data_IF_692436748644
#
_entry.id   IF_692436748644
#
_cell.length_a   1.000
_cell.length_b   1.000
_cell.length_c   1.000
_cell.angle_alpha   90.00
_cell.angle_beta   90.00
_cell.angle_gamma   90.00
#
_symmetry.space_group_name_H-M   'P 1'
#
loop_
_entity.id
_entity.type
_entity.pdbx_description
1 polymer ?
#
# COMPACT_ATOMS: atom_id res chain seq x y z
N UNK A 1 -14.96 27.59 10.64
CA UNK A 1 -13.98 26.62 10.84
C UNK A 1 -12.51 27.17 11.66
N UNK A 2 -11.88 27.12 12.39
CA UNK A 2 -10.72 27.56 13.10
C UNK A 2 -9.90 26.64 12.18
N UNK A 3 -8.71 27.47 12.17
CA UNK A 3 -7.30 26.78 12.09
C UNK A 3 -6.53 25.81 13.12
N UNK A 4 -6.95 25.80 14.61
CA UNK A 4 -6.73 25.11 15.02
C UNK A 4 -7.02 23.70 14.94
N UNK A 5 -8.79 23.79 14.44
CA UNK A 5 -9.75 22.57 14.14
C UNK A 5 -9.03 22.06 13.08
N UNK A 6 -8.85 22.89 12.32
CA UNK A 6 -7.97 22.46 11.15
C UNK A 6 -6.96 21.82 10.73
N UNK A 7 -6.06 22.09 11.75
CA UNK A 7 -4.71 21.52 12.42
C UNK A 7 -4.52 20.36 13.04
N UNK A 8 -5.84 20.43 14.08
CA UNK A 8 -6.28 19.10 14.52
C UNK A 8 -6.55 17.99 13.89
N UNK A 9 -7.37 18.17 13.07
CA UNK A 9 -8.32 17.41 11.80
C UNK A 9 -7.01 16.72 11.03
N UNK A 10 -6.20 17.59 10.32
CA UNK A 10 -5.06 17.00 9.32
C UNK A 10 -3.74 16.04 10.08
N UNK A 11 -3.97 16.78 11.45
CA UNK A 11 -3.14 15.42 12.18
C UNK A 11 -3.70 14.18 11.95
N UNK A 12 -4.92 14.01 12.56
CA UNK A 12 -5.72 12.83 12.88
C UNK A 12 -5.80 11.99 11.56
N UNK A 13 -5.95 12.77 9.74
CA UNK A 13 -5.89 12.21 9.21
C UNK A 13 -4.34 11.87 8.74
N UNK A 14 -3.29 12.14 8.90
CA UNK A 14 -2.06 11.62 8.87
C UNK A 14 -1.93 10.37 9.48
N UNK A 15 -2.28 10.48 10.85
CA UNK A 15 -2.00 9.57 11.70
C UNK A 15 -2.77 8.12 11.23
N UNK A 16 -3.95 8.25 10.55
CA UNK A 16 -4.89 6.99 9.73
C UNK A 16 -4.42 6.74 8.73
N UNK A 17 -3.53 7.47 7.96
CA UNK A 17 -2.79 7.30 7.01
C UNK A 17 -1.35 6.27 7.07
N UNK A 18 -0.82 6.88 7.82
CA UNK A 18 0.60 5.83 8.87
C UNK A 18 0.08 5.08 9.15
N UNK A 19 -1.14 4.65 9.74
CA UNK A 19 -1.22 3.02 10.30
C UNK A 19 -2.03 2.27 9.32
N UNK A 20 -2.85 2.88 8.26
CA UNK A 20 -2.62 2.11 6.58
C UNK A 20 -1.98 1.64 6.27
N UNK A 21 -0.89 2.65 5.63
CA UNK A 21 0.48 2.66 4.97
C UNK A 21 1.25 0.88 6.23
N UNK A 22 1.23 1.30 7.58
CA UNK A 22 1.64 0.19 8.25
C UNK A 22 0.96 -0.95 8.19
N UNK A 23 -0.09 -1.04 7.72
CA UNK A 23 -1.02 -2.02 7.85
C UNK A 23 -1.11 -2.79 6.27
N UNK A 24 -0.93 -2.17 5.37
CA UNK A 24 -0.98 -2.90 3.97
C UNK A 24 0.70 -3.50 3.73
N UNK A 25 1.61 -2.71 4.68
CA UNK A 25 3.08 -3.41 4.50
C UNK A 25 2.97 -4.25 5.49
N UNK A 26 2.40 -4.75 6.40
CA UNK A 26 2.01 -6.26 6.94
C UNK A 26 1.49 -7.01 6.36
N UNK A 27 0.66 -6.75 5.43
CA UNK A 27 -0.45 -7.49 4.52
C UNK A 27 0.56 -8.36 3.38
N UNK A 28 1.40 -6.97 2.71
CA UNK A 28 2.03 -7.34 1.77
C UNK A 28 3.53 -8.37 2.36
N UNK A 29 3.64 -7.96 3.58
CA UNK A 29 5.02 -9.27 4.19
C UNK A 29 4.92 -10.66 4.24
N UNK A 30 3.12 -10.82 4.66
CA UNK A 30 2.43 -12.09 4.31
C UNK A 30 2.08 -12.18 3.08
N UNK A 31 1.56 -11.69 2.17
CA UNK A 31 1.29 -12.17 0.55
C UNK A 31 2.80 -12.54 0.38
N UNK A 32 4.17 -11.94 0.31
CA UNK A 32 5.35 -12.14 -0.11
C UNK A 32 5.75 -13.81 -0.09
N UNK A 33 5.29 -14.00 1.37
CA UNK A 33 5.71 -15.56 1.73
C UNK A 33 4.93 -16.53 1.05
N UNK A 34 3.62 -16.13 0.20
CA UNK A 34 2.72 -17.21 0.11
C UNK A 34 2.38 -17.25 -1.69
N UNK A 35 2.91 -15.47 -1.69
CA UNK A 35 2.60 -15.64 -3.70
C UNK A 35 4.11 -15.20 -4.13
N UNK A 36 4.28 -16.08 -5.05
CA UNK A 36 6.01 -15.82 -5.38
C UNK A 36 5.70 -14.59 -6.44
N UNK A 37 4.67 -14.09 -7.03
CA UNK A 37 4.64 -12.92 -7.66
C UNK A 37 5.00 -12.02 -6.99
N UNK A 38 4.19 -11.66 -6.14
CA UNK A 38 3.86 -10.88 -4.75
C UNK A 38 5.75 -11.11 -4.52
N UNK A 39 6.59 -11.41 -4.07
CA UNK A 39 7.98 -11.82 -3.84
C UNK A 39 8.72 -10.88 -4.92
N UNK A 40 8.34 -11.48 -5.92
CA UNK A 40 9.04 -10.99 -7.23
C UNK A 40 8.74 -9.06 -7.71
N UNK A 41 7.32 -8.39 -7.72
CA UNK A 41 6.81 -7.74 -8.40
C UNK A 41 7.37 -6.29 -6.94
N UNK A 42 6.63 -6.81 -5.79
CA UNK A 42 7.02 -5.54 -4.96
C UNK A 42 8.10 -5.69 -4.06
N UNK A 43 9.04 -4.16 -4.86
CA UNK A 43 10.20 -3.87 -3.73
C UNK A 43 9.99 -2.50 -2.90
N UNK A 44 8.85 -2.17 -3.46
CA UNK A 44 8.76 -0.50 -2.55
C UNK A 44 7.77 -0.67 -0.95
N UNK A 45 7.70 -0.34 -0.14
CA UNK A 45 6.89 -0.37 0.65
C UNK A 45 5.83 1.00 0.51
N UNK A 46 4.23 0.63 1.13
CA UNK A 46 3.39 2.09 1.44
C UNK A 46 4.05 2.68 2.44
N UNK A 47 4.84 2.17 3.14
CA UNK A 47 5.54 3.76 4.64
C UNK A 47 6.41 4.41 3.68
N UNK A 48 7.17 3.86 2.82
CA UNK A 48 8.33 4.45 2.24
C UNK A 48 7.21 5.05 1.23
N UNK A 49 6.44 4.96 0.03
CA UNK A 49 6.28 5.49 -0.90
C UNK A 49 5.25 6.79 0.11
N UNK A 50 4.57 7.16 1.09
CA UNK A 50 4.61 8.28 1.54
C UNK A 50 5.52 9.47 1.71
N UNK A 51 6.85 9.19 1.84
CA UNK A 51 7.42 10.01 2.19
C UNK A 51 8.47 10.22 0.94
N UNK A 52 8.60 9.55 -0.03
CA UNK A 52 9.60 9.49 -1.07
C UNK A 52 8.72 9.48 -2.23
N UNK A 53 8.26 10.19 -3.41
CA UNK A 53 7.76 10.37 -4.54
C UNK A 53 8.22 9.87 -5.51
N UNK A 54 9.76 8.96 -5.53
CA UNK A 54 9.78 7.93 -6.05
C UNK A 54 9.49 6.78 -6.24
N UNK A 55 9.27 6.60 -4.88
CA UNK A 55 9.03 5.00 -4.35
C UNK A 55 7.78 5.17 -4.14
N UNK A 56 6.91 6.27 -4.59
CA UNK A 56 5.78 6.12 -4.19
C UNK A 56 5.27 5.57 -6.21
N UNK A 57 5.49 6.33 -7.05
CA UNK A 57 5.70 6.39 -8.45
C UNK A 57 6.08 4.58 -8.70
N UNK A 58 6.84 3.74 -8.18
CA UNK A 58 7.32 2.59 -8.11
C UNK A 58 6.27 2.01 -7.67
N UNK A 59 5.72 2.16 -6.31
CA UNK A 59 4.68 1.62 -5.75
C UNK A 59 3.66 1.20 -6.61
N UNK A 60 3.14 2.36 -7.31
CA UNK A 60 2.03 2.37 -7.94
C UNK A 60 2.38 1.41 -9.83
N UNK A 61 3.20 1.56 -10.14
CA UNK A 61 3.96 0.59 -10.79
C UNK A 61 3.87 -0.72 -10.60
N UNK A 62 4.61 -0.96 -9.73
CA UNK A 62 4.32 -2.74 -9.09
C UNK A 62 2.84 -3.37 -8.90
N UNK A 63 2.07 -2.67 -7.98
CA UNK A 63 0.45 -2.69 -8.09
C UNK A 63 -0.34 -3.06 -9.22
N UNK A 64 0.26 -1.88 -10.25
CA UNK A 64 -0.05 -2.27 -11.64
C UNK A 64 -0.24 -3.77 -12.13
N UNK A 65 1.18 -3.69 -12.29
CA UNK A 65 1.36 -5.46 -12.84
C UNK A 65 1.17 -6.56 -11.96
N UNK A 66 0.86 -6.22 -10.41
CA UNK A 66 0.22 -7.15 -9.69
C UNK A 66 -0.98 -7.56 -10.00
N UNK A 67 -1.84 -7.07 -9.85
CA UNK A 67 -3.28 -5.92 -10.44
C UNK A 67 -3.62 -6.94 -11.68
N UNK A 68 -3.38 -6.89 -12.70
CA UNK A 68 -2.87 -7.32 -14.40
C UNK A 68 -2.33 -8.51 -14.07
N UNK A 69 -1.58 -9.44 -12.94
CA UNK A 69 -1.50 -10.56 -12.93
C UNK A 69 -2.43 -11.29 -12.16
N UNK A 70 -2.81 -10.80 -11.13
CA UNK A 70 -3.98 -11.20 -10.23
C UNK A 70 -4.94 -11.04 -10.96
N UNK A 71 -5.71 -10.49 -11.87
CA UNK A 71 -6.82 -10.36 -12.78
C UNK A 71 -6.54 -11.31 -13.73
N UNK A 72 -5.24 -11.86 -14.58
CA UNK A 72 -5.21 -12.86 -15.44
C UNK A 72 -5.40 -14.44 -14.89
N UNK A 73 -4.80 -14.39 -13.56
CA UNK A 73 -4.87 -15.78 -13.10
C UNK A 73 -6.03 -15.96 -12.35
N UNK A 74 -7.37 -15.11 -12.48
CA UNK A 74 -8.80 -15.35 -11.58
C UNK A 74 -8.53 -15.21 -10.21
N UNK A 75 -7.11 -14.52 -9.52
CA UNK A 75 -6.71 -14.36 -8.26
C UNK A 75 -7.18 -12.91 -7.51
N UNK A 76 -8.15 -12.59 -8.12
CA UNK A 76 -8.19 -10.72 -7.42
C UNK A 76 -8.25 -10.82 -5.74
N UNK A 77 -8.49 -11.53 -5.43
CA UNK A 77 -8.20 -11.89 -4.15
C UNK A 77 -7.10 -11.69 -3.44
N UNK A 78 -5.99 -12.36 -4.06
CA UNK A 78 -5.15 -12.13 -3.22
C UNK A 78 -4.16 -9.90 -3.95
N UNK A 79 -5.04 -9.89 -4.54
CA UNK A 79 -4.59 -8.13 -4.81
C UNK A 79 -5.19 -7.34 -3.55
N UNK A 80 -6.49 -7.98 -3.52
CA UNK A 80 -7.47 -7.12 -2.07
C UNK A 80 -7.05 -7.39 -0.95
N UNK A 81 -5.99 -9.08 -0.81
CA UNK A 81 -5.64 -8.56 0.47
C UNK A 81 -4.76 -7.74 1.05
N UNK A 82 -3.74 -7.23 0.09
CA UNK A 82 -2.89 -6.25 0.16
C UNK A 82 -3.43 -4.88 1.36
N UNK A 83 -5.14 -4.65 1.31
CA UNK A 83 -6.01 -3.85 1.80
C UNK A 83 -7.18 -3.87 2.87
N UNK A 84 -6.45 -5.19 3.17
CA UNK A 84 -7.92 -6.01 4.25
C UNK A 84 -7.45 -5.45 5.74
#
# INVERSE_FOLDING_TARGET
MSLRTWIERRRAEEELEAADAARADGNLACLKREDPDAARIFTATFTAARRDRRTQDQLVAQLQEYAVLKHQAGRMDLYGQIFA
#
